data_IF_983598108983
#
_entry.id   IF_983598108983
#
_cell.length_a   1.000
_cell.length_b   1.000
_cell.length_c   1.000
_cell.angle_alpha   90.00
_cell.angle_beta   90.00
_cell.angle_gamma   90.00
#
_symmetry.space_group_name_H-M   'P 1'
#
loop_
_entity.id
_entity.type
_entity.pdbx_description
1 polymer ?
#
# COMPACT_ATOMS: atom_id res chain seq x y z
N UNK A 1 5.77 -19.60 10.30
CA UNK A 1 6.18 -19.43 12.11
C UNK A 1 6.94 -17.95 12.38
N UNK A 2 7.27 -17.31 10.93
CA UNK A 2 7.99 -16.17 11.32
C UNK A 2 6.52 -14.85 11.64
N UNK A 3 5.56 -15.17 11.60
CA UNK A 3 4.26 -14.05 11.61
C UNK A 3 4.25 -14.07 13.13
N UNK A 4 3.53 -15.43 13.51
CA UNK A 4 3.56 -15.34 14.95
C UNK A 4 4.53 -14.79 15.70
N UNK A 5 5.74 -14.72 15.90
CA UNK A 5 6.86 -14.42 16.44
C UNK A 5 6.93 -12.72 16.54
N UNK A 6 6.67 -12.27 15.61
CA UNK A 6 6.31 -10.97 15.50
C UNK A 6 5.25 -9.99 16.13
N UNK A 7 4.03 -11.03 16.39
CA UNK A 7 2.78 -10.77 16.84
C UNK A 7 3.03 -10.58 18.61
N UNK A 8 3.79 -11.84 18.91
CA UNK A 8 4.15 -12.16 20.48
C UNK A 8 4.99 -10.68 21.14
N UNK A 9 6.02 -10.37 20.25
CA UNK A 9 7.03 -9.70 20.69
C UNK A 9 6.58 -7.90 21.08
N UNK A 10 5.73 -8.09 19.93
CA UNK A 10 4.94 -6.66 19.70
C UNK A 10 3.57 -6.66 20.83
N UNK A 11 3.00 -7.86 21.69
CA UNK A 11 1.96 -7.62 22.64
C UNK A 11 3.57 -7.56 23.95
N UNK A 12 4.09 -8.35 23.85
CA UNK A 12 4.95 -7.52 25.54
C UNK A 12 5.59 -6.17 25.27
N UNK A 13 5.93 -5.28 24.19
CA UNK A 13 5.70 -4.04 24.31
C UNK A 13 4.95 -3.25 24.73
N UNK A 14 3.51 -3.90 24.61
CA UNK A 14 2.31 -3.27 25.30
C UNK A 14 1.85 -3.55 26.95
N UNK A 15 1.99 -4.54 26.73
CA UNK A 15 1.67 -4.75 28.21
C UNK A 15 2.53 -4.22 29.42
N UNK A 16 4.30 -3.54 28.89
CA UNK A 16 4.69 -3.00 29.89
C UNK A 16 4.66 -1.81 29.89
N UNK A 17 3.43 -0.93 29.26
CA UNK A 17 2.90 -0.11 29.36
C UNK A 17 2.01 0.48 30.37
N UNK A 18 1.02 -0.71 31.17
CA UNK A 18 0.33 -0.46 32.05
C UNK A 18 0.44 -0.13 33.17
N UNK A 19 1.45 -1.05 33.85
CA UNK A 19 2.47 -1.42 34.89
C UNK A 19 2.48 0.37 35.97
N UNK A 20 1.67 1.28 35.75
CA UNK A 20 1.46 2.08 37.14
C UNK A 20 0.18 3.24 36.88
N UNK A 21 -1.01 2.83 36.65
CA UNK A 21 -1.96 3.08 37.32
C UNK A 21 -2.32 3.68 38.92
N UNK A 22 -1.21 4.61 39.34
CA UNK A 22 -1.42 5.05 40.41
C UNK A 22 -1.31 6.34 40.50
N UNK A 23 -2.88 7.19 40.91
CA UNK A 23 -3.32 8.55 40.72
C UNK A 23 -3.75 8.89 39.85
N UNK A 24 -4.96 9.23 39.27
CA UNK A 24 -6.04 10.14 38.80
C UNK A 24 -5.94 11.41 40.37
N UNK A 25 -5.02 11.96 39.80
CA UNK A 25 -4.95 13.40 40.16
C UNK A 25 -3.34 14.27 40.29
N UNK A 26 -3.03 14.90 39.31
CA UNK A 26 -1.67 15.34 39.78
C UNK A 26 -1.06 16.05 38.24
N UNK A 27 -0.32 16.99 38.23
CA UNK A 27 0.30 18.13 36.93
C UNK A 27 1.00 17.11 36.19
N UNK A 28 0.12 16.63 34.83
CA UNK A 28 0.70 16.30 33.76
C UNK A 28 2.27 16.43 33.13
N UNK A 29 3.28 15.88 33.68
CA UNK A 29 4.81 16.03 32.74
C UNK A 29 4.69 16.15 31.67
N UNK A 30 4.49 17.48 31.30
CA UNK A 30 5.03 17.97 30.12
C UNK A 30 6.34 17.86 29.70
N UNK A 31 6.82 17.48 29.08
CA UNK A 31 8.05 17.19 28.48
C UNK A 31 9.41 16.00 29.33
N UNK A 32 9.22 15.06 28.85
CA UNK A 32 10.00 13.96 29.03
C UNK A 32 10.10 13.19 27.89
N UNK A 33 10.86 13.39 27.33
CA UNK A 33 11.29 12.34 25.91
C UNK A 33 11.47 11.01 26.79
N UNK A 34 11.38 9.91 26.06
CA UNK A 34 11.79 8.61 25.77
C UNK A 34 12.63 8.91 25.52
N UNK A 35 13.79 9.62 24.68
CA UNK A 35 14.95 9.42 24.30
C UNK A 35 15.81 9.95 24.16
N UNK A 36 17.23 9.70 25.12
CA UNK A 36 17.87 10.83 25.50
C UNK A 36 18.13 11.70 24.40
N UNK A 37 18.56 13.04 24.89
CA UNK A 37 18.50 14.18 24.59
C UNK A 37 20.06 14.48 23.65
N UNK A 38 20.31 13.62 22.99
CA UNK A 38 21.50 13.32 22.07
C UNK A 38 21.87 14.16 21.11
N UNK A 39 22.68 14.96 20.53
CA UNK A 39 23.02 15.69 19.31
C UNK A 39 23.54 14.91 18.41
N UNK A 40 23.34 14.21 17.23
CA UNK A 40 24.49 14.07 15.81
C UNK A 40 24.59 15.18 15.74
N UNK A 41 26.07 15.21 15.06
CA UNK A 41 26.57 16.46 14.26
C UNK A 41 26.51 15.99 12.42
N UNK A 42 25.75 16.21 12.04
CA UNK A 42 25.89 15.65 10.37
C UNK A 42 26.92 16.73 9.77
N UNK A 43 27.10 17.50 9.85
CA UNK A 43 28.05 18.34 9.45
C UNK A 43 28.98 19.79 10.92
N UNK A 44 29.71 20.11 10.20
CA UNK A 44 30.57 20.89 11.56
C UNK A 44 29.58 22.06 12.03
N UNK A 45 28.65 22.57 10.88
CA UNK A 45 27.17 23.59 11.13
C UNK A 45 26.01 23.23 11.60
N UNK A 46 25.64 21.87 11.23
CA UNK A 46 24.33 21.14 11.00
C UNK A 46 24.32 19.92 12.07
N UNK A 47 23.34 20.56 13.16
CA UNK A 47 23.44 19.12 14.53
C UNK A 47 21.40 18.88 14.84
N UNK A 48 21.15 17.83 14.48
CA UNK A 48 20.05 17.93 15.10
C UNK A 48 19.80 16.49 16.15
N UNK A 49 18.60 16.70 16.83
CA UNK A 49 18.58 16.03 18.46
C UNK A 49 18.17 14.64 17.78
N UNK A 50 18.56 13.43 18.51
CA UNK A 50 18.50 11.91 17.80
C UNK A 50 16.63 12.11 17.73
N UNK A 51 16.42 12.46 18.95
CA UNK A 51 14.61 12.46 18.87
C UNK A 51 14.00 12.46 17.76
N UNK A 52 14.28 14.14 17.03
CA UNK A 52 13.88 14.88 15.77
C UNK A 52 14.19 13.55 14.40
N UNK A 53 15.73 12.89 14.71
CA UNK A 53 15.94 12.36 13.54
C UNK A 53 15.18 10.67 13.44
N UNK A 54 14.87 10.17 14.69
CA UNK A 54 14.41 9.09 14.62
C UNK A 54 12.98 9.07 14.59
N UNK A 55 12.01 10.29 15.24
CA UNK A 55 10.80 10.31 14.94
C UNK A 55 10.30 10.67 13.28
N UNK A 56 11.35 11.26 13.01
CA UNK A 56 10.82 11.62 11.69
C UNK A 56 11.45 10.68 10.13
N UNK A 57 12.35 9.78 10.94
CA UNK A 57 12.80 8.34 10.04
C UNK A 57 11.73 7.59 10.43
N UNK A 58 10.97 7.53 11.26
CA UNK A 58 9.79 6.23 11.46
C UNK A 58 9.15 7.21 10.95
N UNK A 59 8.63 7.95 10.69
CA UNK A 59 7.53 9.04 10.40
C UNK A 59 7.30 8.24 8.96
N UNK A 60 8.82 9.38 8.28
CA UNK A 60 8.69 8.57 6.94
C UNK A 60 8.72 7.44 6.61
N UNK A 61 9.40 6.23 7.31
CA UNK A 61 9.26 4.99 7.09
C UNK A 61 8.11 4.33 7.14
N UNK A 62 6.82 4.50 8.21
CA UNK A 62 5.82 4.12 8.26
C UNK A 62 4.92 4.76 6.77
N UNK A 63 5.06 6.25 6.66
CA UNK A 63 4.32 6.44 5.04
C UNK A 63 4.87 5.68 3.96
N UNK A 64 6.15 5.15 3.92
CA UNK A 64 6.61 4.45 2.47
C UNK A 64 6.03 3.24 2.81
N UNK A 65 5.86 2.47 4.36
CA UNK A 65 5.08 1.61 4.02
C UNK A 65 4.02 1.30 3.64
N UNK A 66 3.21 2.73 4.22
CA UNK A 66 1.65 2.73 3.09
C UNK A 66 1.70 3.64 2.04
N UNK A 67 2.90 3.95 1.70
CA UNK A 67 2.76 4.27 0.38
C UNK A 67 3.80 4.01 -0.41
N UNK A 68 3.64 2.98 -1.16
CA UNK A 68 5.12 2.43 -1.95
C UNK A 68 4.88 3.25 -3.67
N UNK A 69 5.96 4.12 -3.51
CA UNK A 69 5.85 5.04 -4.09
C UNK A 69 6.27 4.64 -5.94
N UNK A 70 7.08 2.79 -5.56
CA UNK A 70 6.45 2.17 -6.78
C UNK A 70 5.88 1.08 -7.08
N UNK A 71 4.53 0.75 -6.27
CA UNK A 71 3.35 0.02 -6.69
C UNK A 71 2.84 1.34 -7.47
N UNK A 72 2.11 0.09 -9.13
CA UNK A 72 1.77 0.97 -9.29
C UNK A 72 0.36 2.17 -9.53
N UNK A 73 0.02 3.14 -10.13
CA UNK A 73 -0.96 3.92 -9.65
C UNK A 73 -2.46 3.23 -9.80
N UNK A 74 -2.88 2.40 -10.52
CA UNK A 74 -3.87 1.04 -10.30
C UNK A 74 -3.52 -0.37 -9.48
N UNK A 75 -5.04 -0.20 -8.79
CA UNK A 75 -4.82 -1.29 -7.98
C UNK A 75 -6.17 -2.55 -8.88
N UNK A 76 -5.60 -3.96 -9.29
CA UNK A 76 -6.11 -4.63 -9.97
C UNK A 76 -7.04 -5.53 -8.97
N UNK A 77 -8.34 -5.80 -9.67
CA UNK A 77 -9.02 -6.55 -9.17
C UNK A 77 -9.15 -7.99 -9.70
N UNK A 78 -8.54 -8.93 -9.67
CA UNK A 78 -9.46 -9.83 -10.78
C UNK A 78 -10.35 -10.67 -10.45
N UNK A 79 -10.96 -11.41 -11.53
CA UNK A 79 -12.43 -12.46 -11.26
C UNK A 79 -12.22 -13.33 -12.08
N UNK A 80 -12.45 -14.79 -12.69
CA UNK A 80 -12.49 -15.26 -13.07
C UNK A 80 -13.67 -15.96 -12.96
N UNK A 81 -14.52 -15.67 -14.28
CA UNK A 81 -15.99 -15.35 -14.44
C UNK A 81 -16.72 -17.01 -15.48
N UNK A 82 -15.37 -17.59 -16.28
CA UNK A 82 -15.91 -18.91 -16.89
C UNK A 82 -14.56 -19.28 -17.06
N UNK A 83 -14.12 -20.41 -17.62
CA UNK A 83 -13.18 -21.17 -18.06
C UNK A 83 -11.35 -20.38 -18.83
N UNK A 84 -12.06 -19.49 -19.56
CA UNK A 84 -11.57 -18.47 -20.68
C UNK A 84 -11.84 -17.30 -19.86
N UNK A 85 -12.55 -17.02 -19.37
CA UNK A 85 -13.09 -15.24 -19.15
C UNK A 85 -12.81 -14.95 -18.02
N UNK A 86 -11.64 -13.54 -18.07
CA UNK A 86 -11.94 -12.71 -16.88
C UNK A 86 -12.50 -11.48 -16.87
N UNK A 87 -12.57 -10.85 -15.50
CA UNK A 87 -13.13 -9.88 -15.36
C UNK A 87 -11.82 -8.89 -14.55
N UNK A 88 -11.49 -7.96 -15.06
CA UNK A 88 -10.71 -7.36 -14.17
C UNK A 88 -11.00 -5.56 -14.18
N UNK A 89 -11.03 -5.36 -12.57
CA UNK A 89 -11.52 -4.36 -11.92
C UNK A 89 -10.16 -3.57 -11.32
N UNK A 90 -10.21 -2.44 -11.87
CA UNK A 90 -9.19 -1.49 -11.60
C UNK A 90 -10.18 0.05 -11.06
N UNK A 91 -8.99 0.15 -10.03
CA UNK A 91 -9.46 1.04 -9.34
C UNK A 91 -8.02 1.95 -9.08
N UNK A 92 -8.59 3.25 -9.55
CA UNK A 92 -6.72 4.48 -9.06
C UNK A 92 -6.85 4.73 -7.94
N UNK A 93 -5.52 4.62 -7.59
CA UNK A 93 -4.90 4.78 -5.52
C UNK A 93 -5.59 6.48 -5.62
N UNK A 94 -5.91 6.65 -4.38
CA UNK A 94 -6.28 7.80 -4.16
C UNK A 94 -5.34 9.37 -4.47
N UNK A 95 -4.21 8.47 -4.00
CA UNK A 95 -3.22 9.43 -3.67
C UNK A 95 -1.91 8.93 -5.12
N UNK A 96 -1.84 10.08 -5.87
CA UNK A 96 -1.55 9.30 -7.32
C UNK A 96 -0.75 10.44 -7.73
N UNK A 97 0.65 10.32 -8.69
CA UNK A 97 0.80 11.26 -9.67
C UNK A 97 0.89 10.93 -11.04
N UNK A 98 -0.28 11.83 -12.17
CA UNK A 98 -0.46 11.25 -13.53
C UNK A 98 -0.90 9.98 -13.48
N UNK A 99 -0.54 9.24 -14.36
CA UNK A 99 -0.86 7.81 -14.63
C UNK A 99 -2.40 7.41 -14.91
N UNK A 100 -3.12 8.92 -15.27
CA UNK A 100 -4.91 8.67 -15.53
C UNK A 100 -5.35 7.73 -16.61
N UNK A 101 -4.10 7.60 -17.81
CA UNK A 101 -4.32 7.12 -19.15
C UNK A 101 -3.62 5.83 -19.38
N UNK A 102 -3.21 5.47 -18.04
CA UNK A 102 -2.61 4.40 -18.10
C UNK A 102 -3.71 2.57 -18.15
N UNK A 103 -4.86 2.79 -17.75
CA UNK A 103 -5.57 1.56 -16.91
C UNK A 103 -5.79 0.40 -18.21
N UNK A 104 -6.04 1.01 -19.66
CA UNK A 104 -6.18 0.15 -20.55
C UNK A 104 -4.46 -1.16 -20.54
N UNK A 105 -3.24 0.06 -20.14
CA UNK A 105 -1.94 -0.41 -20.50
C UNK A 105 -2.21 -1.60 -19.32
N UNK A 106 -2.59 -1.33 -18.00
CA UNK A 106 -2.49 -2.08 -16.69
C UNK A 106 -3.32 -3.41 -17.52
N UNK A 107 -4.65 -3.36 -17.99
CA UNK A 107 -5.60 -4.52 -18.33
C UNK A 107 -4.44 -5.41 -19.08
N UNK A 108 -4.00 -4.99 -20.29
CA UNK A 108 -3.44 -5.57 -20.81
C UNK A 108 -2.23 -6.67 -21.03
N UNK A 109 -1.49 -5.60 -19.87
CA UNK A 109 -0.32 -6.16 -19.05
C UNK A 109 -0.92 -7.12 -18.44
N UNK A 110 -2.00 -7.37 -17.36
CA UNK A 110 -2.43 -8.29 -16.46
C UNK A 110 -2.69 -9.28 -17.31
N UNK A 111 -3.68 -9.09 -18.38
CA UNK A 111 -3.97 -9.80 -19.67
C UNK A 111 -3.18 -10.87 -19.69
N UNK A 112 -1.94 -9.99 -20.56
CA UNK A 112 -0.81 -11.11 -21.17
C UNK A 112 0.40 -11.91 -19.75
N UNK A 113 0.29 -11.14 -18.89
CA UNK A 113 0.01 -12.12 -17.74
C UNK A 113 -0.41 -13.33 -17.36
N UNK A 114 -2.01 -13.23 -16.88
CA UNK A 114 -2.44 -14.49 -16.94
C UNK A 114 -2.19 -15.28 -18.40
N UNK A 115 -2.28 -15.08 -19.28
CA UNK A 115 -2.27 -15.79 -20.50
C UNK A 115 -1.07 -16.74 -20.37
N UNK A 116 0.21 -16.05 -19.82
CA UNK A 116 1.57 -17.05 -19.58
C UNK A 116 1.52 -17.91 -18.48
N UNK A 117 0.75 -17.31 -17.25
CA UNK A 117 0.82 -17.85 -15.58
C UNK A 117 -0.51 -19.24 -16.02
N UNK A 118 -1.63 -19.04 -16.88
CA UNK A 118 -2.63 -20.35 -17.38
C UNK A 118 -2.01 -20.86 -18.51
N UNK A 119 -0.91 -21.10 -19.37
CA UNK A 119 -0.75 -21.53 -20.83
C UNK A 119 -1.68 -21.24 -21.89
N UNK A 120 -2.39 -20.11 -21.88
CA UNK A 120 -3.21 -19.74 -23.24
C UNK A 120 -2.46 -19.15 -24.27
N UNK A 121 -3.00 -19.66 -25.26
CA UNK A 121 -2.22 -19.47 -26.49
C UNK A 121 -2.45 -17.83 -26.71
N UNK A 122 -3.19 -17.33 -26.95
CA UNK A 122 -3.59 -15.79 -26.84
C UNK A 122 -4.75 -15.04 -26.16
N UNK A 123 -4.61 -13.73 -25.81
CA UNK A 123 -5.98 -13.54 -25.20
C UNK A 123 -6.68 -12.19 -26.39
N UNK A 124 -7.73 -11.56 -25.63
CA UNK A 124 -8.73 -10.65 -26.49
C UNK A 124 -9.37 -9.70 -25.47
N UNK A 125 -9.23 -8.22 -25.04
CA UNK A 125 -9.93 -7.83 -24.57
C UNK A 125 -11.30 -7.62 -25.22
N UNK A 126 -12.26 -7.69 -24.65
CA UNK A 126 -13.18 -8.12 -25.29
C UNK A 126 -14.58 -6.93 -24.95
N UNK A 127 -14.10 -6.26 -23.97
CA UNK A 127 -15.06 -5.27 -23.22
C UNK A 127 -14.15 -4.39 -22.39
N UNK A 128 -14.15 -2.88 -22.86
CA UNK A 128 -13.58 -2.01 -21.94
C UNK A 128 -14.17 -0.67 -21.32
N UNK A 129 -14.30 -0.37 -20.34
CA UNK A 129 -15.24 0.84 -20.10
C UNK A 129 -14.01 1.39 -18.75
N UNK A 130 -13.71 3.15 -19.19
CA UNK A 130 -12.87 3.59 -17.81
C UNK A 130 -14.13 4.38 -17.42
N UNK A 131 -13.92 5.47 -16.67
CA UNK A 131 -14.88 6.12 -15.71
C UNK A 131 -14.54 6.74 -14.45
N UNK A 132 -15.26 7.95 -13.93
CA UNK A 132 -14.93 8.13 -12.89
C UNK A 132 -16.18 8.13 -11.71
N UNK A 133 -15.91 7.35 -10.73
CA UNK A 133 -16.94 6.38 -10.00
C UNK A 133 -16.82 8.06 -8.67
N UNK A 134 -17.81 8.48 -8.82
CA UNK A 134 -17.66 9.77 -7.34
C UNK A 134 -18.10 8.92 -5.92
N UNK A 135 -17.10 8.52 -5.39
CA UNK A 135 -16.86 7.77 -4.26
C UNK A 135 -16.55 9.05 -3.05
N UNK A 136 -16.90 8.71 -1.42
CA UNK A 136 -16.65 9.62 -0.24
C UNK A 136 -15.60 9.56 0.13
N UNK A 137 -14.19 10.05 0.11
CA UNK A 137 -14.21 11.42 0.49
C UNK A 137 -13.85 12.44 -1.05
N UNK A 138 -13.31 11.55 -1.87
CA UNK A 138 -12.67 12.30 -3.45
C UNK A 138 -12.70 11.01 -4.17
N UNK A 139 -14.07 11.67 -5.52
CA UNK A 139 -13.96 10.83 -6.60
C UNK A 139 -12.27 10.05 -7.06
N UNK A 140 -12.64 8.97 -7.63
CA UNK A 140 -11.67 7.98 -8.30
C UNK A 140 -12.49 7.75 -9.45
N UNK A 141 -11.03 7.58 -10.43
CA UNK A 141 -10.87 6.76 -11.69
C UNK A 141 -11.08 5.21 -11.47
N UNK A 142 -12.10 4.72 -12.43
CA UNK A 142 -12.23 3.11 -12.42
C UNK A 142 -12.05 2.88 -13.65
N UNK A 143 -11.35 1.74 -14.17
CA UNK A 143 -11.34 0.85 -15.19
C UNK A 143 -12.22 -0.54 -14.66
N UNK A 144 -12.91 -1.28 -16.13
CA UNK A 144 -13.48 -2.41 -15.95
C UNK A 144 -12.57 -3.08 -17.43
N UNK A 145 -12.37 -3.74 -17.52
CA UNK A 145 -11.68 -5.05 -18.62
C UNK A 145 -12.45 -6.56 -18.74
N UNK A 146 -13.25 -6.95 -20.05
CA UNK A 146 -13.63 -8.26 -19.96
C UNK A 146 -12.75 -9.11 -20.40
N UNK A 147 -11.97 -9.75 -20.95
CA UNK A 147 -10.29 -10.51 -21.16
C UNK A 147 -11.12 -11.43 -21.51
N UNK A 148 -11.22 -12.18 -22.83
CA UNK A 148 -11.02 -13.66 -23.17
C UNK A 148 -10.10 -14.12 -23.81
N UNK A 149 -9.54 -15.20 -23.10
CA UNK A 149 -8.74 -16.11 -23.62
C UNK A 149 -8.89 -17.40 -24.55
N UNK A 150 -8.00 -17.43 -25.31
CA UNK A 150 -7.51 -18.68 -26.45
C UNK A 150 -6.88 -19.74 -25.88
N UNK A 151 -7.12 -20.93 -25.58
CA UNK A 151 -6.13 -22.21 -26.13
C UNK A 151 -5.99 -21.97 -27.78
N UNK A 152 -5.07 -22.89 -27.96
CA UNK A 152 -4.32 -23.75 -28.81
C UNK A 152 -4.94 -24.64 -29.27
N UNK A 153 -5.71 -24.82 -30.21
CA UNK A 153 -6.92 -25.78 -30.72
C UNK A 153 -5.68 -27.10 -30.73
N UNK A 154 -6.29 -28.24 -30.20
CA UNK A 154 -4.99 -29.44 -30.50
C UNK A 154 -5.17 -29.88 -32.09
#
# INVERSE_FOLDING_TARGET
>A
MGKLLVTALAGSLLLAGCARWDSVGGSYPHKSSLLPNSQIKLSETISYSLEKIVLTGAGAWILYNIYDPLAPNWEVVEAKVADNVYVLDLKMKRFHTGGSGEAMMVIKRRAEQLRRENGFASYRVVDYVEGIESSTPIAQRYAQGLVQMARSNP
#
